data_IF_121235321266
#
_entry.id   IF_121235321266
#
_cell.length_a   1.000
_cell.length_b   1.000
_cell.length_c   1.000
_cell.angle_alpha   90.00
_cell.angle_beta   90.00
_cell.angle_gamma   90.00
#
_symmetry.space_group_name_H-M   'P 1'
#
loop_
_entity.id
_entity.type
_entity.pdbx_description
1 polymer ?
#
# COMPACT_ATOMS: atom_id res chain seq x y z
N UNK A 1 -14.78 19.59 8.00
CA UNK A 1 -13.94 18.01 8.82
C UNK A 1 -13.23 18.12 8.19
N UNK A 2 -11.90 17.54 9.40
CA UNK A 2 -10.81 17.39 8.97
C UNK A 2 -10.91 15.92 10.04
N UNK A 3 -10.76 15.04 8.99
CA UNK A 3 -10.63 13.30 9.16
C UNK A 3 -8.94 12.82 8.86
N UNK A 4 -8.48 11.66 9.89
CA UNK A 4 -7.46 11.56 9.59
C UNK A 4 -7.74 10.61 8.89
N UNK A 5 -6.86 10.14 7.72
CA UNK A 5 -7.37 8.48 6.73
C UNK A 5 -5.92 8.03 6.93
N UNK A 6 -5.98 6.68 6.67
CA UNK A 6 -4.92 5.58 6.31
C UNK A 6 -5.37 5.18 5.36
N UNK A 7 -4.80 5.18 4.23
CA UNK A 7 -5.22 4.29 2.87
C UNK A 7 -4.04 3.17 2.54
N UNK A 8 -3.54 2.07 2.18
CA UNK A 8 -3.30 1.18 2.23
C UNK A 8 -3.49 0.96 0.70
N UNK A 9 -2.40 0.96 -0.22
CA UNK A 9 -1.98 0.79 -1.69
C UNK A 9 -0.97 0.15 -2.49
N UNK A 10 -1.21 -0.72 -3.61
CA UNK A 10 0.32 -0.98 -4.01
C UNK A 10 1.42 -0.17 -4.48
N UNK A 11 2.54 -0.71 -4.12
CA UNK A 11 3.70 0.48 -3.75
C UNK A 11 4.15 0.48 -5.83
N UNK A 12 3.76 1.06 -6.58
CA UNK A 12 3.49 1.64 -7.90
C UNK A 12 3.97 2.95 -7.93
N UNK A 13 5.01 3.14 -8.91
CA UNK A 13 5.54 4.69 -9.15
C UNK A 13 4.08 6.00 -9.41
N UNK A 14 3.45 5.30 -9.94
CA UNK A 14 1.88 6.33 -10.07
C UNK A 14 1.38 6.74 -8.59
N UNK A 15 1.55 5.18 -7.67
CA UNK A 15 0.90 6.49 -6.06
C UNK A 15 2.33 6.64 -5.71
N UNK A 16 3.05 6.71 -5.63
CA UNK A 16 4.38 7.73 -5.37
C UNK A 16 4.75 9.09 -5.49
N UNK A 17 4.13 9.26 -7.02
CA UNK A 17 3.94 10.37 -7.44
C UNK A 17 2.89 11.13 -7.07
N UNK A 18 1.49 10.14 -6.82
CA UNK A 18 0.20 11.09 -6.58
C UNK A 18 0.20 11.53 -5.18
N UNK A 19 0.96 10.81 -4.24
CA UNK A 19 1.09 11.10 -3.12
C UNK A 19 2.27 11.56 -2.54
N UNK A 20 3.27 12.09 -3.08
CA UNK A 20 4.17 12.58 -3.01
C UNK A 20 4.67 13.64 -2.05
N UNK A 21 3.13 14.70 -1.63
CA UNK A 21 3.38 15.41 -0.52
C UNK A 21 2.85 14.76 0.78
N UNK A 22 2.57 13.60 1.37
CA UNK A 22 2.11 12.89 2.13
C UNK A 22 3.17 11.88 2.44
N UNK A 23 2.73 11.61 4.04
CA UNK A 23 3.67 10.12 4.77
C UNK A 23 3.67 9.11 3.89
N UNK A 24 4.53 8.16 3.26
CA UNK A 24 4.69 6.50 2.70
C UNK A 24 5.51 6.24 3.23
N UNK A 25 4.73 4.99 3.73
CA UNK A 25 5.77 4.24 4.36
C UNK A 25 5.24 2.47 3.75
N UNK A 26 6.46 1.80 3.41
CA UNK A 26 6.73 1.44 2.52
C UNK A 26 6.08 -0.54 3.06
N UNK A 27 5.38 -1.31 3.12
CA UNK A 27 4.89 -2.64 3.82
C UNK A 27 4.68 -3.86 2.99
N UNK A 28 5.88 -4.77 3.81
CA UNK A 28 5.91 -6.16 2.68
C UNK A 28 4.57 -7.11 3.11
N UNK A 29 3.99 -6.96 2.23
CA UNK A 29 2.84 -7.89 2.06
C UNK A 29 3.02 -9.35 1.83
N UNK A 30 2.22 -10.28 2.38
CA UNK A 30 2.06 -11.56 1.47
C UNK A 30 0.50 -11.60 1.58
N UNK A 31 -0.02 -12.15 0.18
CA UNK A 31 -1.00 -12.62 -0.45
C UNK A 31 -1.47 -13.70 -0.23
N UNK A 32 -2.23 -14.35 0.07
CA UNK A 32 -2.90 -15.96 0.49
C UNK A 32 -3.79 -15.98 -0.49
N UNK A 33 -3.42 -16.14 -1.48
CA UNK A 33 -4.91 -16.33 -2.69
C UNK A 33 -5.34 -17.82 -2.22
N UNK A 34 -6.32 -18.28 -1.81
CA UNK A 34 -7.23 -19.04 -1.34
C UNK A 34 -7.69 -19.75 -2.78
N UNK A 35 -7.11 -21.37 -2.80
CA UNK A 35 -7.18 -22.07 -3.78
C UNK A 35 -6.06 -22.28 -5.17
N UNK A 36 -5.00 -21.77 -4.99
CA UNK A 36 -3.78 -22.20 -5.78
C UNK A 36 -2.57 -22.17 -5.29
N UNK A 37 -2.45 -22.07 -3.38
CA UNK A 37 -0.96 -22.45 -2.72
C UNK A 37 0.16 -21.51 -3.18
N UNK A 38 -0.19 -20.26 -3.70
CA UNK A 38 1.11 -19.33 -4.61
C UNK A 38 0.90 -18.30 -3.44
N UNK A 39 1.90 -17.80 -2.17
CA UNK A 39 2.12 -16.79 -1.76
C UNK A 39 2.97 -15.76 -2.75
N UNK A 40 1.54 -14.77 -2.95
CA UNK A 40 2.40 -13.73 -3.75
C UNK A 40 2.95 -13.07 -2.79
N UNK A 41 4.30 -12.38 -2.92
CA UNK A 41 5.20 -11.15 -2.34
C UNK A 41 4.43 -10.44 -2.60
N UNK A 42 3.91 -9.21 -2.48
CA UNK A 42 3.76 -7.86 -2.83
C UNK A 42 4.01 -6.60 -1.86
N UNK A 43 4.25 -5.80 -2.54
CA UNK A 43 4.89 -4.51 -1.95
C UNK A 43 3.46 -3.48 -1.53
N UNK A 44 3.52 -3.15 -0.66
CA UNK A 44 2.22 -2.03 -0.34
C UNK A 44 3.03 -0.49 0.15
N UNK A 45 1.66 0.28 -0.01
CA UNK A 45 1.98 1.44 0.76
C UNK A 45 1.53 1.79 1.80
N UNK A 46 1.77 2.74 2.92
CA UNK A 46 0.61 3.01 3.98
C UNK A 46 0.73 4.62 3.93
N UNK A 47 -0.28 5.33 3.14
CA UNK A 47 -0.10 7.14 2.83
C UNK A 47 -1.04 7.60 3.94
N UNK A 48 -0.73 8.37 4.99
CA UNK A 48 -1.47 9.03 5.98
C UNK A 48 -0.66 10.88 6.31
N UNK A 49 -1.41 11.71 6.43
CA UNK A 49 -1.35 13.20 6.69
C UNK A 49 -0.26 13.73 7.29
#
# INVERSE_FOLDING_TARGET
MRGTFIVPLNATQGVFETFMGLTIEEVHCTYSVSGRGQNKAVMEVLISP
#
